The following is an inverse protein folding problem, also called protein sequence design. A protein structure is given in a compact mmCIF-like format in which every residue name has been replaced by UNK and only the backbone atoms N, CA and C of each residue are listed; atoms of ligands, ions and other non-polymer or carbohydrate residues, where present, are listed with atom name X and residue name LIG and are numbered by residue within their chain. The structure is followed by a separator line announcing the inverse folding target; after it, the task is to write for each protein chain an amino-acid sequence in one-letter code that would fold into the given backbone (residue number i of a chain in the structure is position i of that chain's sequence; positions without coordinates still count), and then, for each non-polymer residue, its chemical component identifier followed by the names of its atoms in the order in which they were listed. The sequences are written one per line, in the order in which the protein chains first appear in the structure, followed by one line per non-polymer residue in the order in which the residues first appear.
data_IF_630548211401
#
_entry.id   IF_630548211401
#
_cell.length_a   1.000
_cell.length_b   1.000
_cell.length_c   1.000
_cell.angle_alpha   90.00
_cell.angle_beta   90.00
_cell.angle_gamma   90.00
#
_symmetry.space_group_name_H-M   'P 1'
#
loop_
_entity.id
_entity.type
_entity.pdbx_description
1 polymer ?
#
# COMPACT_ATOMS: atom_id res chain seq x y z
N UNK A 1 -6.68 -9.97 4.54
CA UNK A 1 -7.14 -9.33 4.58
C UNK A 1 -7.85 -9.20 6.09
N UNK A 2 -8.41 -10.20 6.44
CA UNK A 2 -8.93 -9.96 8.21
C UNK A 2 -7.68 -9.47 9.13
N UNK A 3 -6.18 -9.93 8.36
CA UNK A 3 -5.05 -9.88 9.44
C UNK A 3 -4.74 -8.42 9.52
N UNK A 4 -4.95 -7.20 8.78
CA UNK A 4 -4.42 -5.82 9.06
C UNK A 4 -4.79 -4.94 10.59
N UNK A 5 -6.54 -5.39 10.61
CA UNK A 5 -7.42 -4.85 11.37
C UNK A 5 -7.38 -6.35 12.40
N UNK A 6 -7.52 -7.15 12.08
CA UNK A 6 -7.70 -8.22 13.51
C UNK A 6 -5.97 -8.58 13.94
N UNK A 7 -5.77 -9.76 13.54
CA UNK A 7 -4.60 -10.04 14.26
C UNK A 7 -3.52 -9.28 14.10
N UNK A 8 -2.82 -8.50 13.16
CA UNK A 8 -1.82 -7.51 13.44
C UNK A 8 -2.19 -6.34 14.10
N UNK A 9 -3.26 -6.03 14.43
CA UNK A 9 -3.77 -4.40 14.87
C UNK A 9 -2.74 -3.31 14.26
N UNK A 10 -2.89 -2.99 12.80
CA UNK A 10 -2.04 -2.08 12.27
C UNK A 10 -3.41 -1.06 11.46
N UNK A 11 -3.86 -0.47 12.02
CA UNK A 11 -4.45 0.29 11.66
C UNK A 11 -4.32 1.30 10.45
N UNK A 12 -3.09 2.08 10.94
CA UNK A 12 -1.92 2.71 9.71
C UNK A 12 -1.77 2.02 8.65
N UNK A 13 -1.44 0.66 8.58
CA UNK A 13 -1.00 -0.43 7.54
C UNK A 13 -2.29 -0.70 6.74
N UNK A 14 -3.24 -0.43 7.42
CA UNK A 14 -4.70 -0.68 6.13
C UNK A 14 -4.95 0.77 5.45
N UNK A 15 -5.01 1.71 6.61
CA UNK A 15 -5.73 2.90 5.78
C UNK A 15 -4.54 3.28 5.01
N UNK A 16 -3.48 2.82 4.56
CA UNK A 16 -2.15 3.67 3.56
C UNK A 16 -2.43 1.98 2.51
N UNK A 17 -2.88 1.17 2.90
CA UNK A 17 -3.33 0.12 1.93
C UNK A 17 -4.60 0.50 0.68
N UNK A 18 -5.98 0.85 1.87
CA UNK A 18 -6.57 1.01 0.72
C UNK A 18 -6.35 2.85 -0.17
N UNK A 19 -5.67 3.73 0.39
CA UNK A 19 -5.56 4.83 -0.18
C UNK A 19 -4.64 4.29 -1.68
N UNK A 20 -3.40 3.31 -1.23
CA UNK A 20 -3.30 2.71 -2.72
C UNK A 20 -3.61 2.22 -3.57
N UNK A 21 -4.73 0.89 -2.88
CA UNK A 21 -5.88 0.21 -3.90
C UNK A 21 -6.35 1.57 -4.60
N UNK A 22 -7.27 2.62 -4.19
CA UNK A 22 -8.29 3.40 -4.48
C UNK A 22 -7.17 3.97 -5.58
N UNK A 23 -5.98 4.51 -5.20
CA UNK A 23 -5.44 5.28 -6.06
C UNK A 23 -4.97 4.84 -7.61
N UNK A 24 -4.44 3.01 -7.17
CA UNK A 24 -4.49 2.25 -8.24
C UNK A 24 -5.57 2.27 -9.42
N UNK A 25 -7.09 1.84 -8.62
CA UNK A 25 -8.34 2.15 -9.63
C UNK A 25 -8.35 2.87 -10.07
N UNK A 26 -8.40 4.39 -9.47
CA UNK A 26 -8.15 5.36 -10.38
C UNK A 26 -7.11 6.01 -11.47
N UNK A 27 -6.33 4.88 -11.61
CA UNK A 27 -4.91 5.21 -12.39
C UNK A 27 -5.34 4.19 -13.94
N UNK A 28 -6.25 3.28 -13.21
CA UNK A 28 -6.65 1.63 -14.24
C UNK A 28 -5.29 0.93 -14.35
N UNK A 29 -4.58 0.90 -13.33
CA UNK A 29 -3.00 -0.24 -13.14
C UNK A 29 -2.33 0.00 -11.66
N UNK A 30 -1.92 -1.56 -11.48
CA UNK A 30 -1.24 -1.64 -9.84
C UNK A 30 -0.28 -0.95 -9.61
N UNK A 31 0.67 -0.14 -10.29
CA UNK A 31 1.14 0.81 -10.25
C UNK A 31 1.19 2.17 -9.59
N UNK A 32 1.33 2.30 -8.41
CA UNK A 32 1.02 3.95 -8.19
C UNK A 32 1.97 4.36 -7.42
N UNK A 33 3.07 6.05 -8.60
CA UNK A 33 3.60 6.91 -8.17
C UNK A 33 3.15 7.53 -6.98
N UNK A 34 4.20 7.09 -5.84
CA UNK A 34 3.68 8.29 -4.41
C UNK A 34 5.17 8.17 -3.61
N UNK A 35 4.82 9.36 -2.75
CA UNK A 35 6.05 9.38 -1.76
C UNK A 35 5.81 8.75 -0.89
N UNK A 36 6.28 8.98 0.10
CA UNK A 36 5.86 9.02 1.52
C UNK A 36 5.24 10.07 2.07
N UNK A 37 5.88 11.41 2.05
CA UNK A 37 5.27 12.95 2.09
C UNK A 37 3.53 12.86 1.48
N UNK A 38 3.81 12.08 -0.27
CA UNK A 38 2.31 12.44 -0.18
C UNK A 38 1.32 11.42 0.41
N UNK A 39 1.63 9.78 0.80
CA UNK A 39 0.45 9.22 1.42
C UNK A 39 0.60 9.49 3.03
N UNK A 40 1.55 10.32 3.30
CA UNK A 40 1.23 11.31 4.48
C UNK A 40 0.12 11.95 4.54
N UNK A 41 0.65 13.00 3.71
CA UNK A 41 -0.43 14.24 3.22
C UNK A 41 -1.98 13.23 3.31
N UNK A 42 -2.20 12.87 1.87
CA UNK A 42 -3.69 11.60 1.44
C UNK A 42 -4.54 10.90 2.60
N UNK A 43 -3.55 10.46 3.88
CA UNK A 43 -4.39 9.56 4.67
C UNK A 43 -3.94 10.53 6.27
N UNK A 44 -3.49 11.84 6.29
CA UNK A 44 -3.43 11.97 7.32
C UNK A 44 -2.50 11.39 8.64
N UNK A 45 -2.03 10.50 8.02
CA UNK A 45 -0.62 10.03 9.17
C UNK A 45 0.48 10.59 9.36
N UNK A 46 1.52 10.40 9.77
CA UNK A 46 2.84 10.97 9.74
C UNK A 46 3.61 9.86 9.00
N UNK A 47 4.97 10.77 8.18
CA UNK A 47 5.46 9.74 7.54
C UNK A 47 6.64 8.68 8.05
N UNK A 48 6.89 8.96 9.50
CA UNK A 48 6.93 7.45 9.72
C UNK A 48 6.16 6.64 10.21
N UNK A 49 4.97 7.09 10.29
CA UNK A 49 3.76 5.60 10.24
C UNK A 49 3.83 5.42 9.10
N UNK A 50 3.52 5.95 7.86
CA UNK A 50 3.60 5.39 6.58
C UNK A 50 5.02 4.59 6.10
N UNK A 51 5.71 4.95 6.58
CA UNK A 51 7.16 4.32 6.67
C UNK A 51 7.22 3.11 7.08
N UNK A 52 6.54 2.62 8.35
CA UNK A 52 6.19 1.37 9.27
C UNK A 52 5.38 0.77 8.36
N UNK A 53 4.44 1.38 7.85
CA UNK A 53 2.90 0.75 7.40
C UNK A 53 3.34 0.01 6.23
N UNK A 54 4.34 0.86 5.22
CA UNK A 54 4.77 0.08 3.96
C UNK A 54 5.58 -0.94 4.03
N UNK A 55 6.67 -1.26 5.12
CA UNK A 55 7.08 -2.35 5.87
C UNK A 55 6.64 -3.64 5.87
N UNK A 56 5.55 -3.35 6.59
CA UNK A 56 4.19 -3.89 7.19
C UNK A 56 3.57 -5.07 6.03
N UNK A 57 3.08 -4.30 5.10
CA UNK A 57 2.19 -4.40 3.84
C UNK A 57 3.85 -5.43 3.01
N UNK A 58 4.72 -4.51 2.65
CA UNK A 58 5.33 -5.76 2.15
C UNK A 58 5.66 -6.77 2.59
N UNK A 59 6.12 -7.16 4.04
CA UNK A 59 6.06 -8.39 4.75
C UNK A 59 4.96 -9.32 4.47
N UNK A 60 3.71 -9.02 4.18
CA UNK A 60 2.51 -9.15 3.90
C UNK A 60 1.81 -9.62 2.68
N UNK A 61 2.71 -9.20 1.51
CA UNK A 61 2.58 -9.34 0.29
C UNK A 61 1.36 -9.25 -0.35
N UNK A 62 1.23 -7.67 0.29
CA UNK A 62 0.00 -7.07 -0.33
C UNK A 62 0.86 -5.36 -0.62
N UNK A 63 2.21 -4.74 -0.73
CA UNK A 63 2.63 -4.21 -1.72
C UNK A 63 3.16 -4.72 -2.27
N UNK A 64 4.05 -5.03 -3.71
CA UNK A 64 5.20 -5.18 -4.04
C UNK A 64 6.52 -4.73 -3.74
N UNK A 65 7.88 -5.39 -4.31
CA UNK A 65 9.20 -4.15 -3.89
C UNK A 65 8.83 -2.58 -4.66
N UNK A 66 9.45 -1.92 -4.40
CA UNK A 66 9.10 -0.64 -4.97
C UNK A 66 10.36 -0.62 -6.30
N UNK A 67 9.57 -0.54 -7.49
CA UNK A 67 9.91 -0.34 -8.76
C UNK A 67 10.20 1.10 -8.39
N UNK A 68 11.71 0.74 -9.88
CA UNK A 68 12.51 2.22 -9.82
C UNK A 68 11.60 3.15 -10.38
N UNK A 69 11.34 4.57 -9.58
CA UNK A 69 10.73 5.30 -10.01
C UNK A 69 11.65 6.98 -9.18
N UNK A 70 10.39 7.89 -9.83
CA UNK A 70 12.06 8.81 -9.15
C UNK A 70 12.10 9.14 -7.47
N UNK A 71 13.27 9.57 -7.25
CA UNK A 71 13.11 9.48 -5.67
C UNK A 71 12.45 10.04 -4.89
N UNK A 72 11.86 11.24 -5.57
CA UNK A 72 10.09 11.60 -4.87
C UNK A 72 9.38 10.72 -5.00
N UNK A 73 9.20 9.73 -5.86
CA UNK A 73 7.72 9.25 -5.77
C UNK A 73 8.49 8.10 -6.61
N UNK A 74 8.78 7.23 -5.90
CA UNK A 74 8.81 5.62 -5.75
C UNK A 74 7.88 4.96 -6.61
N UNK A 75 7.78 3.79 -7.22
CA UNK A 75 6.47 3.36 -7.71
C UNK A 75 6.41 2.25 -6.80
N UNK A 76 5.02 2.07 -6.32
CA UNK A 76 4.19 1.23 -5.42
C UNK A 76 3.82 0.22 -6.25
N UNK A 77 3.79 -1.15 -6.34
CA UNK A 77 2.60 -2.18 -6.96
C UNK A 77 2.01 -2.78 -5.71
N UNK A 78 0.31 -2.71 -6.24
CA UNK A 78 -0.45 -2.86 -5.39
C UNK A 78 -0.87 -4.38 -5.61
N UNK A 79 -0.64 -5.00 -4.26
CA UNK A 79 -1.08 -6.45 -4.96
C UNK A 79 -2.35 -6.98 -4.38
N UNK A 80 -3.51 -7.99 -4.81
CA UNK A 80 -4.93 -8.16 -4.49
C UNK A 80 -4.49 -9.69 -4.26
N UNK A 81 -3.70 -10.49 -3.19
CA UNK A 81 -3.81 -12.01 -3.04
C UNK A 81 -5.04 -12.55 -2.84
N UNK A 82 -6.06 -11.85 -2.50
CA UNK A 82 -7.67 -12.61 -2.10
C UNK A 82 -8.17 -12.98 -3.63
N UNK A 83 -7.84 -11.80 -4.56
CA UNK A 83 -8.35 -12.26 -5.95
C UNK A 83 -8.10 -13.34 -6.99
N UNK A 84 -6.87 -14.03 -6.57
CA UNK A 84 -6.62 -15.58 -7.16
C UNK A 84 -7.16 -16.52 -6.85
N UNK A 85 -8.05 -16.26 -6.21
CA UNK A 85 -9.13 -17.35 -5.17
C UNK A 85 -10.24 -17.99 -6.08
N UNK A 86 -10.47 -17.05 -7.15
CA UNK A 86 -11.88 -17.13 -8.27
C UNK A 86 -11.59 -18.01 -9.31
N UNK A 87 -10.40 -18.20 -9.42
CA UNK A 87 -9.80 -19.14 -10.69
C UNK A 87 -9.29 -20.59 -10.38
N UNK A 88 -9.82 -21.05 -10.12
CA UNK A 88 -8.93 -22.80 -9.88
C UNK A 88 -10.54 -23.41 -9.83
#
# INVERSE_FOLDING_TARGET
MPDLVGHDRRPAAFVVYLYLLHSAEALGRDQVPASLQTIALKTGLSKSAVQVALRHLKRRGLVGEDEVGTQVNPVRQVLRPWRRRLDA
#
